data_IF_319124782861
#
_entry.id   IF_319124782861
#
_cell.length_a   1.000
_cell.length_b   1.000
_cell.length_c   1.000
_cell.angle_alpha   90.00
_cell.angle_beta   90.00
_cell.angle_gamma   90.00
#
_symmetry.space_group_name_H-M   'P 1'
#
loop_
_entity.id
_entity.type
_entity.pdbx_description
1 polymer ?
#
# COMPACT_ATOMS: atom_id res chain seq x y z
N UNK A 1 -38.56 20.40 -59.65
CA UNK A 1 -38.41 21.52 -58.20
C UNK A 1 -36.81 21.59 -57.95
N UNK A 2 -35.54 22.22 -58.72
CA UNK A 2 -34.44 22.33 -58.02
C UNK A 2 -33.98 22.28 -56.34
N UNK A 3 -33.82 20.80 -56.21
CA UNK A 3 -32.95 21.02 -54.85
C UNK A 3 -31.87 21.72 -54.67
N UNK A 4 -31.77 22.75 -54.54
CA UNK A 4 -30.91 24.34 -53.99
C UNK A 4 -30.49 23.38 -52.62
N UNK A 5 -29.27 22.85 -52.48
CA UNK A 5 -28.41 22.47 -51.27
C UNK A 5 -28.01 24.00 -50.97
N UNK A 6 -28.66 24.45 -50.08
CA UNK A 6 -28.15 25.87 -49.43
C UNK A 6 -26.94 25.39 -48.64
N UNK A 7 -26.38 26.46 -49.03
CA UNK A 7 -24.56 25.81 -47.93
C UNK A 7 -24.69 26.06 -46.76
N UNK A 8 -24.00 24.77 -46.01
CA UNK A 8 -23.48 24.60 -44.86
C UNK A 8 -23.12 25.90 -43.50
N UNK A 9 -23.79 26.33 -42.87
CA UNK A 9 -23.05 27.10 -41.93
C UNK A 9 -21.94 27.37 -41.66
N UNK A 10 -20.99 28.45 -41.47
CA UNK A 10 -19.23 28.64 -41.25
C UNK A 10 -18.92 27.65 -40.34
N UNK A 11 -17.81 27.18 -40.50
CA UNK A 11 -17.12 25.95 -38.96
C UNK A 11 -17.35 26.97 -37.67
N UNK A 12 -17.54 27.95 -37.71
CA UNK A 12 -17.30 28.65 -36.21
C UNK A 12 -18.77 28.43 -35.44
N UNK A 13 -19.79 29.30 -36.82
CA UNK A 13 -21.09 28.80 -36.19
C UNK A 13 -21.76 27.89 -35.80
N UNK A 14 -21.32 27.18 -37.24
CA UNK A 14 -22.17 25.19 -36.43
C UNK A 14 -21.32 24.92 -35.61
N UNK A 15 -19.30 24.59 -35.54
CA UNK A 15 -19.44 24.28 -33.89
C UNK A 15 -19.99 25.15 -32.84
N UNK A 16 -20.24 26.21 -32.73
CA UNK A 16 -21.01 27.10 -31.81
C UNK A 16 -22.49 26.06 -31.48
N UNK A 17 -23.41 25.95 -32.41
CA UNK A 17 -24.46 25.33 -32.43
C UNK A 17 -23.92 23.87 -31.78
N UNK A 18 -23.11 22.96 -32.04
CA UNK A 18 -22.73 21.89 -32.34
C UNK A 18 -22.30 21.76 -30.49
N UNK A 19 -21.75 22.59 -30.00
CA UNK A 19 -21.64 23.23 -28.63
C UNK A 19 -22.46 23.11 -27.51
N UNK A 20 -23.74 24.01 -27.93
CA UNK A 20 -25.37 24.15 -27.40
C UNK A 20 -25.94 22.64 -27.51
N UNK A 21 -25.65 22.03 -27.86
CA UNK A 21 -26.45 20.71 -27.95
C UNK A 21 -25.38 19.45 -26.27
N UNK A 22 -24.52 20.12 -26.23
CA UNK A 22 -23.31 19.54 -24.89
C UNK A 22 -23.41 17.81 -25.32
N UNK A 23 -23.82 17.33 -26.32
CA UNK A 23 -23.03 15.87 -26.66
C UNK A 23 -21.90 15.72 -26.30
N UNK A 24 -21.77 14.21 -26.05
CA UNK A 24 -20.30 13.61 -25.57
C UNK A 24 -19.62 12.48 -26.12
N UNK A 25 -20.44 12.22 -27.17
CA UNK A 25 -19.58 11.51 -28.20
C UNK A 25 -19.87 11.77 -29.59
N UNK A 26 -19.66 11.03 -30.70
CA UNK A 26 -19.75 11.01 -32.34
C UNK A 26 -20.65 10.38 -32.10
N UNK A 27 -21.24 9.13 -31.38
CA UNK A 27 -22.30 8.02 -31.44
C UNK A 27 -24.04 9.15 -30.95
N UNK A 28 -23.65 10.27 -29.87
CA UNK A 28 -24.36 11.29 -29.47
C UNK A 28 -24.93 12.00 -31.09
N UNK A 29 -24.06 12.17 -31.45
CA UNK A 29 -23.86 13.22 -32.53
C UNK A 29 -24.81 12.45 -33.65
N UNK A 30 -24.23 11.51 -33.88
CA UNK A 30 -24.97 10.73 -35.26
C UNK A 30 -26.60 10.42 -34.83
N UNK A 31 -26.90 9.95 -33.24
CA UNK A 31 -28.37 9.73 -33.05
C UNK A 31 -29.16 10.66 -33.35
N UNK A 32 -28.63 11.99 -32.51
CA UNK A 32 -29.10 13.26 -33.12
C UNK A 32 -29.06 13.81 -34.26
N UNK A 33 -28.51 13.58 -35.49
CA UNK A 33 -28.47 13.60 -36.67
C UNK A 33 -29.65 12.96 -37.40
N UNK A 34 -29.68 11.93 -36.48
CA UNK A 34 -31.09 10.40 -36.96
C UNK A 34 -32.11 10.78 -36.97
N UNK A 35 -32.37 11.57 -35.28
CA UNK A 35 -33.58 12.30 -35.12
C UNK A 35 -34.65 13.16 -35.70
N UNK A 36 -33.94 13.45 -37.23
CA UNK A 36 -34.88 14.91 -38.12
C UNK A 36 -34.56 15.87 -37.37
N UNK A 37 -33.91 16.15 -35.79
CA UNK A 37 -33.94 17.39 -35.20
C UNK A 37 -32.69 18.17 -35.86
N UNK A 38 -31.70 17.89 -36.12
CA UNK A 38 -30.94 18.56 -37.30
C UNK A 38 -30.91 19.38 -37.83
N UNK A 39 -30.86 20.90 -37.53
CA UNK A 39 -31.04 21.71 -38.71
C UNK A 39 -30.50 21.71 -40.13
N UNK A 40 -31.26 21.92 -41.31
CA UNK A 40 -30.67 21.68 -43.03
C UNK A 40 -29.10 22.10 -42.97
N UNK A 41 -28.65 23.55 -42.32
CA UNK A 41 -27.61 23.87 -42.27
C UNK A 41 -26.41 23.80 -41.60
N UNK A 42 -26.74 22.49 -40.93
CA UNK A 42 -25.62 21.71 -39.87
C UNK A 42 -25.59 20.42 -41.05
N UNK A 43 -24.56 20.32 -40.90
CA UNK A 43 -23.76 18.68 -41.67
C UNK A 43 -23.89 17.87 -40.99
N UNK A 44 -24.19 16.52 -41.02
CA UNK A 44 -24.20 15.49 -40.90
C UNK A 44 -22.94 14.88 -40.26
N UNK A 45 -22.36 14.59 -41.49
CA UNK A 45 -20.66 14.60 -41.35
C UNK A 45 -19.70 15.60 -41.01
N UNK A 46 -19.59 16.75 -40.12
CA UNK A 46 -19.15 18.11 -39.54
C UNK A 46 -17.30 17.74 -40.31
N UNK A 47 -16.75 16.79 -40.21
CA UNK A 47 -15.42 16.14 -40.66
C UNK A 47 -15.22 15.96 -41.89
N UNK A 48 -15.67 15.89 -43.13
CA UNK A 48 -15.88 15.81 -44.48
C UNK A 48 -16.08 17.58 -44.55
N UNK A 49 -17.18 17.87 -44.07
CA UNK A 49 -18.20 19.38 -44.70
C UNK A 49 -16.76 20.26 -44.40
N UNK A 50 -16.18 20.11 -43.11
CA UNK A 50 -15.34 21.47 -42.94
C UNK A 50 -13.52 20.56 -43.04
N UNK A 51 -13.52 19.68 -43.21
CA UNK A 51 -12.13 19.29 -43.16
C UNK A 51 -10.82 20.24 -43.59
N UNK A 52 -11.16 21.07 -44.55
CA UNK A 52 -9.81 22.22 -45.03
C UNK A 52 -10.47 23.71 -44.45
N UNK A 53 -11.68 23.87 -43.60
CA UNK A 53 -12.47 24.37 -43.02
C UNK A 53 -11.92 24.96 -41.59
N UNK A 54 -11.33 24.08 -41.13
CA UNK A 54 -11.08 24.50 -39.43
C UNK A 54 -10.96 23.39 -38.65
N UNK A 55 -11.72 22.26 -39.09
CA UNK A 55 -11.80 20.77 -38.52
C UNK A 55 -10.60 20.80 -37.80
N UNK A 56 -11.25 20.14 -36.59
CA UNK A 56 -9.35 19.63 -35.91
C UNK A 56 -9.98 17.94 -35.48
N UNK A 57 -11.19 18.07 -34.54
CA UNK A 57 -11.65 17.04 -34.23
C UNK A 57 -12.97 16.92 -33.61
N UNK A 58 -13.68 15.42 -33.44
CA UNK A 58 -14.91 15.72 -32.68
C UNK A 58 -15.08 15.93 -31.44
N UNK A 59 -13.76 16.27 -30.18
CA UNK A 59 -13.64 16.56 -29.14
C UNK A 59 -13.95 18.10 -29.36
N UNK A 60 -12.81 18.53 -29.91
CA UNK A 60 -13.45 20.13 -30.18
C UNK A 60 -14.67 20.71 -31.23
N UNK A 61 -14.85 19.50 -31.89
CA UNK A 61 -16.92 20.34 -32.73
C UNK A 61 -17.19 19.83 -31.49
N UNK A 62 -17.60 18.61 -30.66
CA UNK A 62 -18.59 18.99 -29.39
C UNK A 62 -18.19 19.60 -28.74
N UNK A 63 -17.22 20.22 -28.08
CA UNK A 63 -16.41 20.73 -27.04
C UNK A 63 -16.47 19.91 -25.49
N UNK A 64 -15.85 18.98 -26.02
CA UNK A 64 -15.68 17.80 -24.99
C UNK A 64 -14.46 18.16 -24.66
N UNK A 65 -13.25 18.57 -25.45
CA UNK A 65 -12.01 18.70 -25.10
C UNK A 65 -11.18 17.52 -25.14
N UNK A 66 -11.88 16.09 -25.58
CA UNK A 66 -11.35 14.67 -25.72
C UNK A 66 -10.46 14.59 -26.93
N UNK A 67 -9.10 14.21 -26.78
CA UNK A 67 -7.95 14.08 -27.66
C UNK A 67 -8.08 12.66 -28.01
N UNK A 68 -8.27 12.41 -29.30
CA UNK A 68 -7.88 11.46 -30.02
C UNK A 68 -6.39 10.50 -29.37
N UNK A 69 -6.33 9.26 -29.01
CA UNK A 69 -5.28 8.86 -28.34
C UNK A 69 -4.02 8.96 -29.13
N UNK A 70 -4.09 8.79 -30.76
CA UNK A 70 -2.95 8.88 -31.38
C UNK A 70 -2.63 10.45 -31.72
N UNK A 71 -3.42 11.40 -31.27
CA UNK A 71 -3.02 12.70 -31.54
C UNK A 71 -2.44 13.38 -30.17
N UNK A 72 -2.39 12.67 -28.85
CA UNK A 72 -2.26 13.32 -27.90
C UNK A 72 -0.01 13.32 -27.84
N UNK A 73 0.09 14.77 -27.54
CA UNK A 73 1.15 14.93 -27.34
C UNK A 73 1.33 15.19 -26.00
N UNK A 74 2.20 14.22 -25.47
CA UNK A 74 3.20 14.29 -24.03
C UNK A 74 3.99 15.10 -23.73
N UNK A 75 4.32 15.96 -22.47
CA UNK A 75 5.36 16.67 -22.19
C UNK A 75 6.73 15.58 -21.99
N UNK A 76 7.78 16.08 -21.82
CA UNK A 76 8.94 15.63 -21.86
C UNK A 76 8.76 14.71 -20.34
N UNK A 77 9.75 13.95 -20.79
CA UNK A 77 9.76 13.01 -19.52
C UNK A 77 10.01 13.47 -18.18
N UNK A 78 11.09 14.60 -18.15
CA UNK A 78 11.61 15.49 -16.96
C UNK A 78 10.35 16.23 -16.31
N UNK A 79 9.66 17.37 -16.99
CA UNK A 79 8.07 17.63 -17.10
C UNK A 79 7.42 17.00 -16.17
N UNK A 80 7.11 15.46 -16.96
CA UNK A 80 6.31 14.99 -16.57
C UNK A 80 6.49 13.84 -15.27
N UNK A 81 7.83 14.04 -14.81
CA UNK A 81 8.27 13.30 -14.19
C UNK A 81 8.27 14.12 -12.50
N UNK A 82 8.78 15.48 -13.09
CA UNK A 82 7.98 16.37 -12.15
C UNK A 82 6.59 16.75 -11.43
N UNK A 83 5.85 17.15 -12.45
CA UNK A 83 4.42 16.63 -11.98
C UNK A 83 4.15 15.11 -11.23
N UNK A 84 4.26 13.92 -11.82
CA UNK A 84 4.24 13.14 -11.33
C UNK A 84 4.55 13.23 -9.54
N UNK A 85 5.69 13.63 -9.45
CA UNK A 85 6.28 14.07 -7.87
C UNK A 85 5.38 14.98 -7.12
N UNK A 86 4.70 16.02 -7.56
CA UNK A 86 4.15 16.93 -7.01
C UNK A 86 2.80 16.32 -6.71
N UNK A 87 2.16 15.43 -7.10
CA UNK A 87 1.29 14.59 -6.33
C UNK A 87 1.46 13.89 -5.02
N UNK A 88 2.96 13.45 -4.87
CA UNK A 88 3.41 12.49 -3.54
C UNK A 88 2.60 11.48 -3.33
N UNK A 89 1.51 10.79 -4.81
CA UNK A 89 1.36 9.45 -4.70
C UNK A 89 2.46 8.25 -4.26
N UNK A 90 1.82 7.43 -3.50
CA UNK A 90 2.62 6.22 -2.73
C UNK A 90 3.15 5.32 -3.88
N UNK A 91 2.67 5.05 -4.71
CA UNK A 91 2.78 3.74 -5.79
C UNK A 91 2.23 3.66 -7.15
N UNK A 92 2.36 2.65 -8.06
CA UNK A 92 1.28 2.53 -8.98
C UNK A 92 0.11 2.32 -8.41
N UNK A 93 -0.81 2.09 -8.01
CA UNK A 93 -2.24 1.80 -7.67
C UNK A 93 -2.72 3.49 -7.74
N UNK A 94 -2.34 4.36 -6.53
CA UNK A 94 -2.22 5.50 -6.36
C UNK A 94 -2.49 6.52 -7.92
N UNK A 95 -1.26 5.84 -8.73
CA UNK A 95 -1.42 7.00 -10.03
C UNK A 95 -2.58 6.23 -10.93
N UNK A 96 -2.86 5.28 -11.00
CA UNK A 96 -4.22 4.42 -12.06
C UNK A 96 -5.35 5.00 -11.48
N UNK A 97 -5.29 4.63 -10.08
CA UNK A 97 -6.46 6.18 -9.69
C UNK A 97 -6.82 7.26 -9.93
N UNK A 98 -5.71 8.03 -9.98
CA UNK A 98 -5.81 9.22 -10.26
C UNK A 98 -5.48 9.72 -11.97
N UNK A 99 -5.31 8.76 -12.44
CA UNK A 99 -5.20 8.62 -14.11
C UNK A 99 -6.94 8.35 -14.17
N UNK A 100 -7.85 8.11 -13.43
CA UNK A 100 -8.96 7.53 -14.03
C UNK A 100 -10.00 8.82 -13.00
N UNK A 101 -9.44 9.62 -12.03
CA UNK A 101 -10.30 10.37 -11.59
C UNK A 101 -11.03 11.61 -12.38
N UNK A 102 -10.42 11.74 -13.69
CA UNK A 102 -10.48 13.18 -14.52
C UNK A 102 -9.77 13.93 -14.33
N UNK A 103 -8.88 13.93 -13.13
CA UNK A 103 -7.80 15.10 -12.90
C UNK A 103 -6.91 15.01 -13.86
N UNK A 104 -6.07 14.04 -14.59
CA UNK A 104 -5.09 13.95 -14.95
C UNK A 104 -4.83 14.96 -16.22
N UNK A 105 -4.28 15.94 -16.50
CA UNK A 105 -3.90 16.20 -17.70
C UNK A 105 -3.66 15.92 -18.79
N UNK A 106 -4.33 16.43 -20.12
CA UNK A 106 -4.18 15.76 -21.24
C UNK A 106 -2.72 15.03 -21.71
N UNK A 107 -1.59 15.92 -21.57
CA UNK A 107 -0.30 15.49 -21.76
C UNK A 107 0.25 15.11 -20.61
N UNK A 108 -0.18 14.09 -19.73
CA UNK A 108 0.54 13.37 -19.07
C UNK A 108 0.13 11.69 -19.69
N UNK A 109 0.56 11.20 -19.92
CA UNK A 109 0.31 9.32 -20.05
C UNK A 109 0.08 9.04 -18.88
N UNK A 110 -1.06 8.14 -19.02
CA UNK A 110 -1.70 7.25 -18.23
C UNK A 110 -1.23 5.85 -18.06
N UNK A 111 0.08 5.47 -19.13
CA UNK A 111 1.16 4.57 -19.23
C UNK A 111 2.78 5.23 -19.38
N UNK A 112 3.43 6.26 -18.11
CA UNK A 112 4.43 6.45 -18.16
C UNK A 112 5.46 5.48 -18.81
N UNK A 113 5.58 4.23 -18.56
CA UNK A 113 6.66 3.37 -18.40
C UNK A 113 6.49 2.89 -20.07
N UNK A 114 5.26 2.68 -20.81
CA UNK A 114 5.46 2.91 -21.83
C UNK A 114 6.07 4.14 -23.25
N UNK A 115 5.37 5.01 -22.51
CA UNK A 115 5.60 6.37 -23.12
C UNK A 115 6.99 6.74 -23.46
N UNK A 116 7.71 6.67 -22.08
CA UNK A 116 9.02 7.68 -21.88
C UNK A 116 10.33 6.40 -22.29
N UNK A 117 9.43 4.99 -22.55
CA UNK A 117 10.43 3.84 -22.87
C UNK A 117 11.54 4.50 -23.92
N UNK A 118 12.96 3.94 -23.50
CA UNK A 118 14.25 4.78 -23.95
C UNK A 118 14.41 5.99 -23.79
N UNK A 119 13.11 7.14 -23.24
CA UNK A 119 13.15 8.50 -22.65
C UNK A 119 13.67 8.96 -21.66
N UNK A 120 14.53 7.72 -21.13
CA UNK A 120 14.76 8.28 -19.81
C UNK A 120 14.08 7.99 -18.69
N UNK A 121 13.02 6.39 -19.08
CA UNK A 121 12.34 5.92 -17.88
C UNK A 121 12.92 5.13 -17.57
N UNK A 122 13.07 4.98 -15.64
CA UNK A 122 13.53 4.12 -14.98
C UNK A 122 12.55 3.27 -14.26
N UNK A 123 12.03 3.78 -13.35
CA UNK A 123 10.75 2.82 -12.94
C UNK A 123 9.92 3.70 -12.57
N UNK A 124 9.07 2.98 -11.82
CA UNK A 124 7.65 3.78 -10.72
C UNK A 124 8.35 4.29 -10.04
N UNK A 125 9.19 3.84 -8.88
CA UNK A 125 9.78 4.33 -7.58
C UNK A 125 10.48 5.22 -8.32
N UNK A 126 11.49 5.40 -9.44
CA UNK A 126 12.19 6.95 -9.81
C UNK A 126 10.86 7.87 -10.25
N UNK A 127 9.66 7.06 -11.07
CA UNK A 127 8.75 8.37 -11.43
C UNK A 127 8.05 9.11 -10.31
N UNK A 128 7.49 8.11 -9.49
CA UNK A 128 6.33 8.53 -8.23
C UNK A 128 7.32 9.49 -7.21
N UNK A 129 9.09 9.50 -7.43
CA UNK A 129 9.44 9.80 -5.99
C UNK A 129 9.43 9.16 -4.59
N UNK A 130 9.18 7.74 -5.47
CA UNK A 130 8.95 7.03 -3.73
C UNK A 130 10.42 6.15 -3.73
N UNK A 131 10.28 6.12 -2.14
CA UNK A 131 11.68 5.36 -1.47
C UNK A 131 11.19 3.56 -2.31
N UNK A 132 10.40 3.17 -3.07
CA UNK A 132 9.52 1.02 -2.55
C UNK A 132 10.54 0.98 -3.48
N UNK A 133 11.64 0.19 -2.84
CA UNK A 133 12.45 -0.94 -3.51
C UNK A 133 11.28 -2.13 -3.61
N UNK A 134 11.39 -2.86 -4.61
CA UNK A 134 10.47 -3.95 -5.29
C UNK A 134 11.27 -4.86 -3.90
N UNK A 135 10.80 -5.72 -3.22
CA UNK A 135 10.88 -6.94 -2.73
C UNK A 135 12.02 -7.76 -2.61
N UNK A 136 12.10 -8.05 -4.14
CA UNK A 136 13.43 -9.17 -4.56
C UNK A 136 14.74 -8.17 -4.67
N UNK A 137 14.60 -7.38 -4.81
CA UNK A 137 15.58 -6.23 -4.48
C UNK A 137 16.52 -5.36 -3.23
N UNK A 138 15.44 -5.65 -2.25
CA UNK A 138 15.62 -4.75 -0.90
C UNK A 138 17.08 -5.71 -0.50
N UNK A 139 17.95 -5.28 0.13
CA UNK A 139 19.00 -4.85 0.67
C UNK A 139 18.90 -4.76 1.77
N UNK A 140 18.80 -5.82 2.86
CA UNK A 140 18.68 -5.39 4.20
C UNK A 140 20.40 -5.29 4.89
N UNK A 141 20.14 -4.59 6.00
CA UNK A 141 21.33 -4.09 6.62
C UNK A 141 22.05 -5.45 7.53
N UNK A 142 23.21 -5.80 7.80
CA UNK A 142 23.39 -6.71 8.86
C UNK A 142 22.79 -6.91 9.89
N UNK A 143 22.68 -8.08 10.28
CA UNK A 143 22.02 -8.19 11.50
C UNK A 143 22.18 -7.58 12.91
N UNK A 144 23.63 -7.75 13.03
CA UNK A 144 23.76 -6.96 13.78
C UNK A 144 23.65 -5.44 14.31
N UNK A 145 24.19 -4.85 13.02
CA UNK A 145 23.50 -3.21 12.91
C UNK A 145 22.23 -3.24 12.71
N UNK A 146 21.54 -3.68 12.53
CA UNK A 146 19.82 -3.98 11.92
C UNK A 146 19.27 -4.35 13.68
N UNK A 147 19.88 -5.09 14.05
CA UNK A 147 19.20 -5.34 15.43
C UNK A 147 20.06 -4.20 16.85
N UNK A 148 21.00 -3.38 16.98
CA UNK A 148 21.64 -2.38 17.09
C UNK A 148 20.61 -1.28 16.95
N UNK A 149 20.13 -0.96 15.50
CA UNK A 149 18.71 0.23 15.39
C UNK A 149 17.62 -0.14 15.67
N UNK A 150 17.26 -1.20 15.93
CA UNK A 150 15.80 -1.92 16.56
C UNK A 150 15.65 -1.94 18.23
N UNK A 151 17.09 -2.06 19.04
CA UNK A 151 16.77 -1.64 20.23
C UNK A 151 16.98 -0.26 20.49
N UNK A 152 17.84 0.63 19.68
CA UNK A 152 18.02 1.91 19.60
C UNK A 152 16.37 2.66 19.98
N UNK A 153 15.53 1.90 19.34
CA UNK A 153 14.13 2.40 19.71
C UNK A 153 13.18 1.89 20.94
N UNK A 154 13.85 1.53 21.62
CA UNK A 154 12.98 1.11 22.96
C UNK A 154 11.88 0.58 23.07
N UNK A 155 11.32 0.12 21.74
CA UNK A 155 10.41 -0.61 21.42
C UNK A 155 10.16 -1.82 22.35
N UNK A 156 9.01 -2.06 23.45
CA UNK A 156 8.33 -3.00 24.16
C UNK A 156 7.69 -4.30 23.64
N UNK A 157 7.18 -4.67 22.95
CA UNK A 157 6.65 -5.23 21.81
C UNK A 157 6.85 -5.79 20.22
N UNK A 158 6.45 -6.67 19.93
CA UNK A 158 6.04 -6.77 18.72
C UNK A 158 5.36 -5.99 18.01
N UNK A 159 3.79 -5.56 18.62
CA UNK A 159 3.04 -4.77 18.15
C UNK A 159 3.47 -3.39 17.49
N UNK A 160 4.64 -2.74 18.95
CA UNK A 160 4.88 -1.63 18.71
C UNK A 160 5.88 -2.11 17.60
N UNK A 161 6.68 -2.56 17.03
CA UNK A 161 7.37 -2.80 15.99
C UNK A 161 6.46 -2.38 14.56
N UNK A 162 5.42 -3.53 14.97
CA UNK A 162 4.51 -3.44 13.62
C UNK A 162 4.09 -1.85 13.62
N UNK A 163 3.41 -1.06 14.87
CA UNK A 163 3.02 0.13 14.35
C UNK A 163 4.26 1.28 14.10
N UNK A 164 5.43 0.86 14.69
CA UNK A 164 6.85 1.53 13.64
C UNK A 164 6.48 1.60 12.46
N UNK A 165 6.66 0.25 11.82
CA UNK A 165 7.00 -0.17 10.27
C UNK A 165 5.83 0.47 9.42
N UNK A 166 4.38 0.69 9.96
CA UNK A 166 3.23 1.42 9.27
C UNK A 166 3.57 2.86 9.91
N UNK A 167 4.00 3.64 10.41
CA UNK A 167 4.44 5.40 10.43
C UNK A 167 4.90 5.58 9.25
N UNK A 168 5.73 5.06 8.24
CA UNK A 168 6.58 4.88 7.32
C UNK A 168 8.07 5.62 7.64
N UNK A 169 8.39 5.57 9.46
CA UNK A 169 9.67 6.40 9.77
C UNK A 169 10.49 5.16 9.60
N UNK A 170 10.10 3.56 9.17
CA UNK A 170 10.99 2.37 8.90
C UNK A 170 11.77 2.60 7.69
N UNK A 171 13.26 3.08 8.40
CA UNK A 171 14.68 3.00 6.94
C UNK A 171 14.12 1.56 5.36
N UNK A 172 14.52 1.59 4.43
CA UNK A 172 14.29 0.22 3.33
C UNK A 172 14.78 -0.41 3.76
N UNK A 173 16.54 -0.32 4.14
CA UNK A 173 16.99 -1.30 4.56
C UNK A 173 16.98 -2.08 6.12
N UNK A 174 16.21 -1.73 6.63
CA UNK A 174 15.44 -2.19 7.96
C UNK A 174 14.28 -2.78 7.63
N UNK A 175 14.19 -4.48 7.77
CA UNK A 175 13.12 -5.15 7.52
C UNK A 175 12.19 -5.70 8.11
N UNK A 176 10.68 -4.87 7.70
CA UNK A 176 9.40 -4.73 8.50
C UNK A 176 8.97 -6.36 9.19
N UNK A 177 10.10 -7.63 9.10
CA UNK A 177 9.84 -8.88 9.82
C UNK A 177 11.21 -9.50 9.32
N UNK A 178 11.92 -9.34 10.62
CA UNK A 178 13.39 -9.62 11.05
C UNK A 178 13.35 -10.96 11.00
N UNK A 179 12.40 -11.70 11.80
CA UNK A 179 12.39 -13.31 12.12
C UNK A 179 12.24 -13.65 10.75
N UNK A 180 11.84 -13.72 9.53
CA UNK A 180 11.99 -13.75 8.27
C UNK A 180 13.28 -13.94 8.00
N UNK A 181 13.63 -12.52 7.51
CA UNK A 181 14.71 -11.75 6.67
C UNK A 181 16.26 -12.71 7.59
N UNK A 182 15.89 -12.40 9.06
CA UNK A 182 17.25 -13.29 9.75
C UNK A 182 16.88 -14.26 10.26
N UNK A 183 16.40 -15.36 9.80
CA UNK A 183 15.56 -16.94 10.60
C UNK A 183 17.74 -17.77 10.73
N UNK A 184 18.03 -17.48 9.70
CA UNK A 184 19.69 -17.87 9.79
C UNK A 184 20.50 -17.15 10.16
N UNK A 185 20.45 -15.65 10.56
CA UNK A 185 21.73 -15.04 10.55
C UNK A 185 21.75 -14.25 12.16
N UNK A 186 21.25 -15.41 12.90
CA UNK A 186 21.42 -14.72 14.11
C UNK A 186 20.09 -14.48 14.75
N UNK A 187 19.08 -14.82 14.35
CA UNK A 187 17.88 -14.31 14.86
C UNK A 187 17.58 -15.29 16.01
N UNK A 188 17.09 -14.75 17.55
CA UNK A 188 16.77 -15.64 18.15
C UNK A 188 15.10 -15.58 18.68
N UNK A 189 14.94 -14.02 19.05
CA UNK A 189 13.37 -13.91 19.37
C UNK A 189 12.93 -12.64 19.05
N UNK A 190 11.90 -12.16 19.17
CA UNK A 190 11.33 -10.50 20.04
C UNK A 190 12.07 -9.86 20.81
N UNK A 191 12.46 -10.47 21.95
CA UNK A 191 12.87 -10.58 22.90
C UNK A 191 14.61 -9.94 22.36
N UNK A 192 15.52 -10.77 22.39
CA UNK A 192 16.59 -10.39 21.35
C UNK A 192 16.74 -8.94 20.78
N UNK A 193 15.62 -9.13 19.69
CA UNK A 193 16.02 -8.32 18.71
C UNK A 193 15.45 -6.55 18.55
N UNK A 194 14.42 -6.57 20.45
CA UNK A 194 13.96 -5.31 20.90
C UNK A 194 14.80 -4.73 21.67
N UNK A 195 15.67 -5.71 22.41
CA UNK A 195 16.51 -5.85 23.57
C UNK A 195 15.82 -5.99 24.81
N UNK A 196 14.51 -6.00 24.89
CA UNK A 196 13.16 -6.26 26.05
C UNK A 196 13.94 -7.65 27.60
N UNK A 197 15.14 -8.33 26.80
CA UNK A 197 15.05 -9.46 27.78
C UNK A 197 14.23 -10.14 27.95
N UNK A 198 13.02 -10.57 27.20
CA UNK A 198 11.73 -11.27 27.25
C UNK A 198 11.85 -12.44 26.43
N UNK A 199 12.32 -13.80 27.09
CA UNK A 199 12.73 -15.05 26.55
C UNK A 199 11.00 -15.51 26.01
N UNK A 200 11.24 -16.12 24.68
CA UNK A 200 9.77 -16.42 24.31
C UNK A 200 9.66 -17.28 25.26
N UNK A 201 8.51 -17.98 25.47
CA UNK A 201 7.67 -18.78 26.46
C UNK A 201 8.54 -19.68 26.13
N UNK A 202 8.39 -20.39 24.65
CA UNK A 202 8.97 -21.83 23.98
C UNK A 202 10.79 -22.32 24.60
N UNK A 203 11.51 -21.02 24.44
CA UNK A 203 12.90 -21.33 24.85
C UNK A 203 13.12 -21.00 26.29
N UNK A 204 12.06 -20.81 27.48
CA UNK A 204 12.56 -20.82 28.76
C UNK A 204 12.26 -22.47 29.18
N UNK A 205 13.61 -22.48 29.50
CA UNK A 205 14.32 -23.77 30.09
C UNK A 205 13.90 -23.77 32.07
N UNK A 206 12.82 -24.47 32.06
CA UNK A 206 12.52 -25.10 33.21
C UNK A 206 13.11 -25.65 34.55
N UNK A 207 13.14 -25.20 35.34
CA UNK A 207 13.82 -26.61 36.46
C UNK A 207 13.00 -27.91 36.81
N UNK A 208 13.74 -28.84 36.76
CA UNK A 208 13.07 -30.08 37.12
C UNK A 208 11.92 -29.88 38.12
N UNK A 209 11.14 -30.57 38.37
CA UNK A 209 9.85 -30.82 38.69
C UNK A 209 9.85 -31.07 40.23
N UNK A 210 11.23 -32.15 40.89
CA UNK A 210 11.72 -32.13 41.87
C UNK A 210 12.23 -30.83 42.53
N UNK A 211 13.37 -29.89 41.50
CA UNK A 211 13.91 -28.74 42.28
C UNK A 211 12.91 -27.60 42.65
N UNK A 212 11.42 -27.42 41.35
CA UNK A 212 10.85 -26.25 41.28
C UNK A 212 10.23 -26.53 42.46
N UNK A 213 9.32 -27.68 43.24
CA UNK A 213 8.66 -28.16 43.81
C UNK A 213 9.44 -27.68 45.32
N UNK A 214 10.71 -27.92 45.29
CA UNK A 214 11.75 -27.74 46.75
C UNK A 214 11.66 -26.19 46.58
N UNK A 215 11.73 -25.67 46.04
CA UNK A 215 11.60 -24.11 45.96
C UNK A 215 10.22 -23.89 46.38
N UNK A 216 9.14 -23.80 45.54
CA UNK A 216 7.88 -23.62 45.57
C UNK A 216 7.26 -23.49 47.52
N UNK A 217 7.54 -24.71 48.07
CA UNK A 217 7.55 -25.38 48.74
C UNK A 217 7.88 -24.64 50.34
N UNK A 218 9.18 -24.43 49.73
CA UNK A 218 10.25 -23.19 50.69
C UNK A 218 9.64 -21.63 50.93
N UNK A 219 8.60 -21.09 49.62
CA UNK A 219 7.90 -20.12 50.27
C UNK A 219 6.79 -19.82 51.11
N UNK A 220 6.29 -21.28 51.52
CA UNK A 220 5.58 -21.80 52.68
C UNK A 220 3.89 -20.94 51.91
N UNK A 221 3.47 -20.82 50.60
CA UNK A 221 2.45 -20.03 50.35
C UNK A 221 1.50 -21.29 50.57
N UNK A 222 -0.08 -20.97 51.45
CA UNK A 222 -1.20 -21.38 52.07
C UNK A 222 -2.44 -21.57 50.77
N UNK A 223 -2.39 -21.50 49.63
CA UNK A 223 -3.01 -21.03 48.94
C UNK A 223 -2.76 -20.58 46.87
N UNK A 224 -3.65 -21.40 46.05
CA UNK A 224 -3.40 -21.11 44.83
C UNK A 224 -3.53 -19.30 44.39
N UNK A 225 -4.09 -19.03 45.31
CA UNK A 225 -4.53 -17.58 44.87
C UNK A 225 -3.02 -16.96 45.44
N UNK A 226 -2.12 -17.18 46.49
CA UNK A 226 -0.99 -16.84 47.21
C UNK A 226 -0.06 -17.13 45.82
N UNK A 227 0.01 -18.02 45.22
CA UNK A 227 0.51 -18.83 44.15
C UNK A 227 0.58 -18.24 43.41
N UNK A 228 -0.45 -17.21 42.55
CA UNK A 228 -1.05 -16.94 41.36
C UNK A 228 -0.31 -15.27 41.95
N UNK A 229 -0.76 -14.96 43.34
CA UNK A 229 -0.17 -13.12 43.37
C UNK A 229 1.67 -13.76 43.10
N UNK A 230 2.40 -14.29 43.54
CA UNK A 230 3.52 -14.68 43.66
C UNK A 230 3.99 -14.90 42.29
N UNK A 231 3.40 -15.71 41.35
CA UNK A 231 3.60 -15.50 39.40
C UNK A 231 3.60 -14.48 39.28
N UNK A 232 2.79 -13.44 39.78
CA UNK A 232 2.70 -11.91 39.02
C UNK A 232 3.77 -11.33 39.57
N UNK A 233 4.13 -11.38 40.58
CA UNK A 233 5.11 -10.15 41.55
C UNK A 233 6.70 -10.58 41.30
N UNK A 234 6.44 -11.88 42.20
CA UNK A 234 8.17 -12.39 42.07
C UNK A 234 8.65 -13.74 41.89
N UNK A 235 7.87 -13.87 40.55
CA UNK A 235 8.04 -15.68 39.91
C UNK A 235 9.61 -15.53 39.42
N UNK A 236 10.80 -16.57 39.70
CA UNK A 236 11.73 -16.47 39.14
C UNK A 236 11.82 -17.19 37.25
N UNK A 237 12.25 -16.92 36.44
CA UNK A 237 12.28 -17.01 35.40
C UNK A 237 12.07 -18.26 34.73
N UNK A 238 13.17 -19.34 35.96
CA UNK A 238 13.36 -20.72 35.42
C UNK A 238 11.82 -21.66 36.23
N UNK A 239 11.15 -20.90 37.10
CA UNK A 239 9.73 -21.72 37.36
C UNK A 239 8.45 -21.23 36.32
N UNK A 240 7.78 -22.46 36.37
CA UNK A 240 6.62 -22.48 35.32
C UNK A 240 5.22 -21.59 36.15
N UNK A 241 4.68 -20.51 35.32
CA UNK A 241 3.13 -20.28 36.22
C UNK A 241 1.75 -21.22 36.24
N UNK A 242 2.21 -22.12 35.51
CA UNK A 242 1.16 -23.33 34.50
C UNK A 242 1.99 -24.38 35.09
N UNK A 243 2.35 -24.98 36.05
CA UNK A 243 3.31 -26.28 37.10
C UNK A 243 2.61 -27.30 36.23
N UNK A 244 0.91 -27.38 36.22
CA UNK A 244 0.17 -28.84 36.26
C UNK A 244 0.17 -28.89 34.62
N UNK A 245 0.45 -28.08 33.62
CA UNK A 245 0.99 -28.15 32.43
C UNK A 245 2.26 -28.70 32.01
N UNK A 246 3.45 -27.72 32.25
CA UNK A 246 4.90 -27.85 32.70
C UNK A 246 5.10 -29.63 32.98
N UNK A 247 4.46 -29.94 33.99
CA UNK A 247 5.30 -30.78 34.84
C UNK A 247 3.82 -32.49 34.58
N UNK A 248 3.09 -31.68 33.74
CA UNK A 248 2.12 -33.06 33.65
C UNK A 248 2.59 -34.22 33.37
N UNK A 249 3.42 -34.78 32.59
CA UNK A 249 4.25 -35.91 32.57
C UNK A 249 5.52 -35.99 33.11
N UNK A 250 5.53 -35.18 34.17
CA UNK A 250 7.42 -35.14 35.06
C UNK A 250 6.92 -35.21 36.42
N UNK A 251 6.20 -35.73 37.23
CA UNK A 251 5.57 -36.08 38.25
C UNK A 251 4.37 -34.90 39.26
N UNK A 252 3.98 -34.41 38.04
CA UNK A 252 2.82 -33.65 38.24
C UNK A 252 1.49 -34.28 39.04
N UNK A 253 1.03 -34.04 41.01
CA UNK A 253 0.25 -34.42 41.01
C UNK A 253 -1.21 -33.60 41.29
N UNK A 254 -0.99 -32.30 41.57
CA UNK A 254 -1.61 -31.52 42.26
C UNK A 254 -1.21 -30.21 42.89
N UNK A 255 -1.62 -29.25 42.87
CA UNK A 255 -1.70 -27.47 43.10
C UNK A 255 -1.37 -28.27 45.04
N UNK A 256 -2.35 -28.70 45.89
CA UNK A 256 -1.45 -29.43 46.98
C UNK A 256 -0.36 -29.89 47.25
N UNK A 257 -0.44 -30.54 46.21
CA UNK A 257 1.47 -31.30 46.35
C UNK A 257 2.30 -29.94 45.90
N UNK A 258 1.94 -29.64 44.80
CA UNK A 258 2.92 -28.45 44.66
C UNK A 258 3.17 -27.70 45.50
N UNK A 259 2.45 -27.02 45.95
CA UNK A 259 2.39 -26.09 47.47
C UNK A 259 2.68 -26.61 48.79
N UNK A 260 2.99 -27.76 49.01
CA UNK A 260 2.90 -28.32 50.32
C UNK A 260 1.97 -28.82 50.94
N UNK A 261 0.73 -28.08 50.85
CA UNK A 261 -0.63 -28.06 51.61
C UNK A 261 -0.72 -29.38 52.08
N UNK A 262 -0.64 -30.00 53.31
CA UNK A 262 -1.39 -31.03 53.72
C UNK A 262 -3.08 -30.99 53.45
N UNK A 263 -3.83 -32.18 53.71
CA UNK A 263 -5.07 -31.71 54.33
C UNK A 263 -5.41 -31.21 55.65
#
# INVERSE_FOLDING_TARGET
MTNLKKPFLNFREAKSFAHSLQLKSREDWLLYCKSGRRPMKIPASPHLAYKEKGWVSWGEWLGTGIIAPQNRKFRSYKQARQFARSLRLNGVSDWQMFCKSGNRPDDIPSRPNSTYLGQGWISWADWLGTKNVAPQNRVFRDFKKARAFARALKLNAQSDWKEYCKSGSRPTDIPAAPHKVYRNLGWISWGDWLGTSKIATQLIKFKSFREARKLVRSLNLKSINEWKQFCIQQKPKDIPSTPDRTYRNSGWISYKDWLGISN
#
